data_IF_648128556629
#
_entry.id   IF_648128556629
#
_cell.length_a   1.000
_cell.length_b   1.000
_cell.length_c   1.000
_cell.angle_alpha   90.00
_cell.angle_beta   90.00
_cell.angle_gamma   90.00
#
_symmetry.space_group_name_H-M   'P 1'
#
loop_
_entity.id
_entity.type
_entity.pdbx_description
1 polymer ?
#
# COMPACT_ATOMS: atom_id res chain seq x y z
N UNK A 1 -7.43 11.90 1.09
CA UNK A 1 -7.34 10.55 0.18
C UNK A 1 -6.14 10.10 0.60
N UNK A 2 -4.78 10.72 0.49
CA UNK A 2 -3.45 9.98 0.77
C UNK A 2 -3.51 9.07 1.86
N UNK A 3 -4.05 9.42 3.33
CA UNK A 3 -3.85 8.70 4.25
C UNK A 3 -4.98 7.40 3.99
N UNK A 4 -5.62 7.39 3.41
CA UNK A 4 -6.81 6.06 3.22
C UNK A 4 -6.28 5.00 1.87
N UNK A 5 -5.77 5.78 0.96
CA UNK A 5 -4.94 4.93 -0.29
C UNK A 5 -4.03 4.52 0.49
N UNK A 6 -2.73 5.13 1.34
CA UNK A 6 -1.69 4.83 1.94
C UNK A 6 -1.96 3.41 2.73
N UNK A 7 -3.26 3.10 3.45
CA UNK A 7 -3.85 2.39 4.43
C UNK A 7 -3.98 0.86 3.71
N UNK A 8 -4.61 1.33 2.65
CA UNK A 8 -5.57 0.13 1.41
C UNK A 8 -4.23 -0.37 0.80
N UNK A 9 -2.97 -0.22 0.31
CA UNK A 9 -2.09 -0.30 -0.12
C UNK A 9 -1.51 -1.41 0.73
N UNK A 10 -0.98 -0.79 2.36
CA UNK A 10 0.03 -1.31 3.15
C UNK A 10 -1.17 -2.85 3.53
N UNK A 11 -2.72 -2.14 3.60
CA UNK A 11 -3.53 -3.38 3.80
C UNK A 11 -2.90 -4.42 2.97
N UNK A 12 -3.23 -4.48 1.50
CA UNK A 12 -3.03 -5.65 0.49
C UNK A 12 -1.26 -5.82 0.66
N UNK A 13 -0.77 -4.78 0.33
CA UNK A 13 1.04 -5.88 0.89
C UNK A 13 1.12 -6.77 2.04
N UNK A 14 0.70 -6.25 3.37
CA UNK A 14 0.95 -6.70 4.55
C UNK A 14 0.16 -7.45 4.94
N UNK A 15 -1.45 -7.73 4.55
CA UNK A 15 -2.53 -7.73 5.43
C UNK A 15 -3.13 -6.88 6.43
N UNK A 16 -4.57 -7.50 6.51
CA UNK A 16 -5.42 -6.70 6.91
C UNK A 16 -5.70 -6.83 8.56
N UNK A 17 -4.55 -7.74 9.22
CA UNK A 17 -4.42 -6.96 10.48
C UNK A 17 -3.00 -6.69 10.82
N UNK A 18 -3.17 -5.29 11.20
CA UNK A 18 -1.72 -4.11 11.24
C UNK A 18 -2.24 -3.18 12.38
N UNK A 19 -1.54 -3.29 13.11
CA UNK A 19 -1.30 -2.60 14.24
C UNK A 19 -1.27 -1.04 13.97
N UNK A 20 -2.49 -0.03 14.26
CA UNK A 20 -2.46 1.34 13.77
C UNK A 20 -1.84 1.82 13.97
N UNK A 21 -0.58 1.68 15.42
CA UNK A 21 0.73 2.93 15.80
C UNK A 21 1.65 2.47 15.23
N UNK A 22 1.60 0.68 14.20
CA UNK A 22 3.06 0.90 13.70
C UNK A 22 2.56 1.65 12.07
N UNK A 23 1.43 1.61 11.56
CA UNK A 23 0.65 1.87 10.13
C UNK A 23 1.05 3.00 10.21
N UNK A 24 0.59 4.30 11.20
CA UNK A 24 0.95 5.23 11.25
C UNK A 24 2.55 5.73 11.79
N UNK A 25 3.74 5.04 12.09
CA UNK A 25 5.00 5.17 12.13
C UNK A 25 5.67 4.94 10.73
N UNK A 26 4.85 4.09 9.93
CA UNK A 26 5.47 3.53 8.64
C UNK A 26 5.07 4.63 7.92
N UNK A 27 4.17 5.10 7.66
CA UNK A 27 3.24 6.50 7.26
C UNK A 27 4.05 7.73 6.86
N UNK A 28 4.59 7.77 8.32
CA UNK A 28 5.26 9.61 8.53
C UNK A 28 7.12 9.03 8.48
N UNK A 29 7.74 7.94 8.38
CA UNK A 29 8.95 7.35 7.65
C UNK A 29 9.00 7.37 6.03
N UNK A 30 7.97 6.29 5.71
CA UNK A 30 7.70 7.00 4.49
C UNK A 30 7.57 8.25 3.56
N UNK A 31 6.59 9.15 4.18
CA UNK A 31 6.74 10.85 3.95
C UNK A 31 7.99 11.44 3.97
N UNK A 32 8.81 11.17 4.60
CA UNK A 32 9.87 11.86 5.03
C UNK A 32 10.58 11.12 3.80
N UNK A 33 10.56 10.22 3.57
CA UNK A 33 11.28 9.24 2.45
C UNK A 33 10.98 9.95 0.84
N UNK A 34 9.85 9.66 0.91
CA UNK A 34 9.40 9.89 -0.50
C UNK A 34 9.75 11.51 -1.10
N UNK A 35 9.39 12.27 -0.21
CA UNK A 35 9.77 13.67 -0.45
C UNK A 35 11.57 13.79 -0.68
N UNK A 36 12.26 13.13 -0.32
CA UNK A 36 13.86 13.16 -0.57
C UNK A 36 14.14 12.24 -1.72
N UNK A 37 13.27 11.26 -2.19
CA UNK A 37 13.44 10.85 -2.96
C UNK A 37 12.99 11.49 -4.48
N UNK A 38 12.49 11.93 -4.26
CA UNK A 38 12.14 13.08 -5.29
C UNK A 38 13.16 14.49 -5.55
N UNK A 39 13.67 14.41 -4.74
CA UNK A 39 14.53 15.89 -4.39
C UNK A 39 15.61 15.41 -5.20
N UNK A 40 16.95 17.04 -5.40
CA UNK A 40 17.82 16.68 -6.00
C UNK A 40 19.13 16.06 -4.85
N UNK A 41 19.70 15.26 -5.57
CA UNK A 41 20.41 14.29 -4.92
C UNK A 41 21.73 14.70 -4.05
N UNK A 42 21.42 15.99 -3.45
CA UNK A 42 21.93 16.02 -2.20
C UNK A 42 22.47 16.18 -1.09
N UNK A 43 23.01 15.20 -0.74
CA UNK A 43 23.53 14.71 0.69
C UNK A 43 24.21 15.77 1.55
N UNK A 44 23.48 17.02 1.88
CA UNK A 44 24.09 17.76 2.83
C UNK A 44 22.89 18.30 3.99
N UNK A 45 23.10 18.08 5.18
CA UNK A 45 21.98 18.24 6.15
C UNK A 45 21.40 19.57 5.90
N UNK A 46 20.09 19.58 6.43
CA UNK A 46 19.23 20.66 5.55
C UNK A 46 18.48 20.12 4.32
N UNK A 47 18.83 19.19 3.92
CA UNK A 47 18.21 19.04 2.59
C UNK A 47 17.40 17.59 2.61
N UNK A 48 16.40 17.62 2.00
CA UNK A 48 15.36 16.86 1.79
C UNK A 48 16.34 14.96 1.24
N UNK A 49 16.94 15.00 0.20
CA UNK A 49 17.38 14.09 0.09
C UNK A 49 18.68 13.43 1.33
N UNK A 50 19.15 14.20 2.30
CA UNK A 50 19.96 14.06 3.73
C UNK A 50 18.89 13.49 4.36
N UNK A 51 17.57 14.11 4.57
CA UNK A 51 16.57 13.88 5.23
C UNK A 51 16.10 12.15 4.94
N UNK A 52 15.91 11.82 3.46
CA UNK A 52 15.37 10.81 3.14
C UNK A 52 16.09 9.47 3.12
N UNK A 53 17.54 9.84 2.93
CA UNK A 53 18.49 8.65 3.61
C UNK A 53 18.42 8.38 4.82
N UNK A 54 18.52 9.16 5.61
CA UNK A 54 18.37 8.68 7.13
C UNK A 54 17.21 7.86 7.05
N UNK A 55 15.93 8.56 6.57
CA UNK A 55 14.46 8.01 6.96
C UNK A 55 14.68 6.26 6.13
N UNK A 56 15.12 6.54 5.02
CA UNK A 56 15.44 4.79 4.37
C UNK A 56 16.08 3.60 5.68
N UNK A 57 17.01 3.71 6.33
CA UNK A 57 17.74 3.40 7.35
C UNK A 57 16.36 3.00 8.45
N UNK A 58 15.39 3.76 8.97
CA UNK A 58 14.66 3.55 9.69
C UNK A 58 13.12 2.31 8.87
N UNK A 59 13.10 2.56 7.31
CA UNK A 59 12.63 1.41 6.67
C UNK A 59 13.26 0.03 6.84
N UNK A 60 14.62 -0.17 6.94
CA UNK A 60 14.98 -1.22 7.00
C UNK A 60 14.57 -2.13 8.27
N UNK A 61 13.52 -2.15 8.19
CA UNK A 61 13.42 -3.07 10.12
C UNK A 61 12.83 -4.48 9.54
N UNK A 62 14.16 -5.35 8.87
CA UNK A 62 13.86 -6.74 8.72
C UNK A 62 13.07 -7.54 9.60
N UNK A 63 13.44 -6.93 11.15
CA UNK A 63 12.09 -7.94 11.85
C UNK A 63 11.21 -8.23 11.25
N UNK A 64 10.36 -7.27 10.10
CA UNK A 64 9.25 -7.34 9.68
C UNK A 64 8.86 -8.92 8.85
N UNK A 65 9.94 -8.53 8.33
CA UNK A 65 10.22 -10.22 7.11
C UNK A 65 10.59 -11.21 7.80
N UNK A 66 11.84 -11.04 9.03
CA UNK A 66 11.56 -12.11 9.97
C UNK A 66 10.54 -12.94 10.63
N UNK A 67 10.04 -11.74 11.41
CA UNK A 67 8.74 -12.38 11.95
C UNK A 67 8.07 -13.43 10.69
N UNK A 68 7.61 -12.73 9.83
CA UNK A 68 7.00 -13.62 8.25
C UNK A 68 7.67 -14.54 8.33
N UNK A 69 8.69 -14.54 7.72
CA UNK A 69 9.22 -16.25 7.81
C UNK A 69 9.45 -16.76 8.91
N UNK A 70 9.34 -16.44 10.27
CA UNK A 70 8.58 -17.61 11.47
C UNK A 70 7.37 -17.83 11.44
N UNK A 71 6.09 -17.12 10.85
CA UNK A 71 4.93 -17.43 11.01
C UNK A 71 4.69 -18.01 9.55
N UNK A 72 5.28 -18.02 8.36
CA UNK A 72 4.92 -18.90 7.15
C UNK A 72 5.25 -20.25 7.29
N UNK A 73 6.53 -20.85 8.17
CA UNK A 73 7.50 -21.70 8.96
C UNK A 73 6.36 -22.77 9.78
N UNK A 74 5.32 -21.81 10.63
CA UNK A 74 4.44 -22.30 11.87
C UNK A 74 3.78 -23.03 10.58
N UNK A 75 2.79 -21.89 9.91
CA UNK A 75 1.38 -22.19 9.25
C UNK A 75 1.43 -21.99 7.71
N UNK A 76 1.89 -23.13 6.73
CA UNK A 76 2.04 -23.17 5.66
C UNK A 76 0.97 -22.39 4.80
N UNK A 77 -0.19 -22.40 5.39
CA UNK A 77 -1.88 -22.44 4.94
C UNK A 77 -1.79 -20.92 4.29
N UNK A 78 -1.10 -19.88 5.87
CA UNK A 78 -0.72 -18.44 5.46
C UNK A 78 0.13 -17.42 4.06
N UNK A 79 0.83 -18.60 3.95
CA UNK A 79 2.40 -18.18 2.91
C UNK A 79 2.15 -18.17 1.92
N UNK A 80 0.58 -17.38 1.25
CA UNK A 80 0.08 -17.33 0.18
C UNK A 80 -1.02 -16.19 0.45
N UNK A 81 -0.89 -15.29 1.42
CA UNK A 81 -2.25 -14.33 2.00
C UNK A 81 -2.36 -12.78 1.46
N UNK A 82 -1.08 -12.39 1.29
CA UNK A 82 -0.93 -11.35 0.76
C UNK A 82 0.52 -10.71 0.37
N UNK A 83 1.06 -9.72 -0.35
CA UNK A 83 1.46 -9.28 -1.28
C UNK A 83 3.19 -9.82 -0.99
N UNK A 84 3.49 -9.96 0.23
CA UNK A 84 5.14 -9.93 0.99
C UNK A 84 4.90 -11.46 0.55
N UNK A 85 3.95 -12.06 1.12
CA UNK A 85 4.34 -13.17 1.36
C UNK A 85 4.53 -13.87 -0.45
N UNK A 86 3.73 -13.29 -1.18
CA UNK A 86 4.07 -13.45 -2.32
C UNK A 86 5.35 -13.42 -3.48
N UNK A 87 5.65 -12.14 -2.97
CA UNK A 87 6.98 -11.77 -3.18
C UNK A 87 8.20 -12.32 -2.62
N UNK A 88 8.28 -12.86 -1.39
CA UNK A 88 8.84 -13.72 -0.96
C UNK A 88 8.80 -15.03 -1.18
N UNK A 89 8.25 -15.51 -2.19
CA UNK A 89 8.72 -16.96 -3.04
C UNK A 89 8.87 -16.72 -4.32
N UNK A 90 8.85 -15.75 -5.01
CA UNK A 90 9.33 -15.07 -5.94
C UNK A 90 10.96 -16.16 -6.27
N UNK A 91 11.13 -16.66 -7.14
CA UNK A 91 12.41 -17.23 -7.73
C UNK A 91 12.98 -17.41 -9.22
N UNK A 92 13.59 -16.91 -9.69
CA UNK A 92 14.08 -16.63 -10.99
C UNK A 92 14.66 -18.03 -11.91
N UNK A 93 14.43 -17.36 -13.00
CA UNK A 93 14.84 -18.63 -14.21
C UNK A 93 15.59 -20.18 -13.24
N UNK A 94 16.95 -19.52 -12.68
CA UNK A 94 17.89 -20.18 -11.64
C UNK A 94 17.93 -20.52 -10.56
N UNK A 95 16.64 -20.22 -9.75
CA UNK A 95 16.27 -20.69 -8.63
C UNK A 95 16.54 -19.69 -7.64
N UNK A 96 17.00 -18.52 -7.54
CA UNK A 96 17.37 -17.66 -6.60
C UNK A 96 16.55 -16.78 -5.83
N UNK A 97 15.66 -16.19 -5.22
CA UNK A 97 15.30 -15.62 -4.28
C UNK A 97 15.56 -14.37 -4.14
N UNK A 98 14.80 -13.26 -4.09
CA UNK A 98 15.12 -12.14 -3.52
C UNK A 98 15.53 -11.99 -1.77
N UNK A 99 16.62 -11.37 -1.93
CA UNK A 99 16.82 -10.50 -0.61
C UNK A 99 16.25 -9.97 0.23
N UNK A 100 16.27 -9.90 1.59
CA UNK A 100 15.14 -8.83 2.40
C UNK A 100 15.57 -7.97 1.84
N UNK A 101 16.66 -7.10 1.53
CA UNK A 101 16.51 -5.66 1.54
C UNK A 101 15.69 -5.66 0.36
N UNK A 102 15.97 -6.28 -1.13
CA UNK A 102 15.49 -6.26 -2.34
C UNK A 102 13.98 -6.23 -1.88
N UNK A 103 13.11 -7.18 -0.80
CA UNK A 103 11.86 -7.04 -0.62
C UNK A 103 11.55 -5.91 -0.20
N UNK A 104 11.93 -5.16 0.55
CA UNK A 104 11.85 -4.33 1.26
C UNK A 104 11.62 -2.94 0.68
N UNK A 105 12.86 -3.06 -0.54
CA UNK A 105 13.12 -1.90 -1.28
C UNK A 105 11.70 -1.81 -2.42
N UNK A 106 11.20 -3.69 -3.48
CA UNK A 106 9.73 -3.67 -3.66
C UNK A 106 8.75 -3.10 -3.07
N UNK A 107 8.92 -3.26 -1.75
CA UNK A 107 7.68 -3.05 -0.93
C UNK A 107 7.42 -1.15 -1.03
N UNK A 108 8.52 -0.53 -0.66
CA UNK A 108 8.29 0.70 -0.47
C UNK A 108 8.21 1.29 -2.04
N UNK A 109 8.76 0.90 -3.11
CA UNK A 109 8.12 1.08 -4.94
C UNK A 109 6.87 1.19 -4.89
N UNK A 110 6.13 -0.02 -4.38
CA UNK A 110 4.94 -0.49 -4.60
C UNK A 110 4.07 0.16 -3.76
N UNK A 111 4.28 0.40 -2.89
CA UNK A 111 3.54 2.12 -1.35
C UNK A 111 3.54 2.96 -2.29
N UNK A 112 4.81 3.76 -3.03
CA UNK A 112 4.73 4.73 -3.95
C UNK A 112 4.03 4.44 -5.33
N UNK A 113 3.98 3.97 -5.83
CA UNK A 113 2.89 3.59 -7.07
C UNK A 113 1.77 3.57 -7.18
N UNK A 114 1.23 3.05 -5.92
CA UNK A 114 -0.34 2.57 -5.83
C UNK A 114 -0.92 3.61 -4.69
N UNK A 115 -0.08 4.20 -4.07
CA UNK A 115 -0.95 5.36 -2.91
C UNK A 115 -0.71 6.66 -3.61
N UNK A 116 0.24 7.18 -4.16
CA UNK A 116 0.48 8.78 -4.90
C UNK A 116 -0.51 9.03 -5.64
N UNK A 117 -0.65 8.17 -6.77
CA UNK A 117 -1.25 8.08 -8.07
C UNK A 117 -3.17 7.99 -7.64
N UNK A 118 -3.33 6.96 -7.04
CA UNK A 118 -4.72 6.55 -6.36
C UNK A 118 -4.88 7.72 -5.55
N UNK A 119 -4.77 8.46 -4.60
CA UNK A 119 -4.81 9.39 -3.83
C UNK A 119 -5.15 10.80 -4.87
N UNK A 120 -3.96 11.05 -6.06
CA UNK A 120 -4.66 12.18 -6.91
C UNK A 120 -5.91 12.02 -7.46
N UNK A 121 -6.04 10.44 -8.68
CA UNK A 121 -7.28 10.58 -9.29
C UNK A 121 -8.01 10.10 -7.86
N UNK A 122 -8.07 9.93 -6.89
CA UNK A 122 -9.33 9.87 -6.44
C UNK A 122 -10.13 11.39 -5.52
N UNK A 123 -8.80 12.15 -5.72
CA UNK A 123 -9.36 13.39 -4.90
C UNK A 123 -9.56 14.40 -6.42
N UNK A 124 -9.06 14.01 -7.69
CA UNK A 124 -9.74 14.34 -8.46
C UNK A 124 -11.14 14.29 -8.71
N UNK A 125 -11.07 12.85 -8.61
CA UNK A 125 -12.71 12.22 -9.30
C UNK A 125 -13.82 12.79 -8.10
N UNK A 126 -13.81 13.29 -6.80
CA UNK A 126 -14.65 13.77 -6.13
C UNK A 126 -14.47 15.11 -6.84
N UNK A 127 -13.49 16.00 -7.23
CA UNK A 127 -13.32 17.32 -7.50
C UNK A 127 -15.05 17.17 -8.38
N UNK A 128 -14.07 16.48 -9.82
CA UNK A 128 -14.82 16.42 -10.81
C UNK A 128 -16.47 16.02 -10.95
N UNK A 129 -16.89 15.40 -9.98
CA UNK A 129 -18.22 14.74 -9.52
C UNK A 129 -18.99 15.95 -8.81
N UNK A 130 -18.18 16.61 -7.79
CA UNK A 130 -18.73 18.01 -7.19
C UNK A 130 -19.09 19.24 -8.05
N UNK A 131 -18.21 19.60 -9.30
CA UNK A 131 -18.71 20.19 -10.43
C UNK A 131 -19.55 19.60 -11.62
N UNK A 132 -19.92 18.48 -11.38
CA UNK A 132 -20.84 17.94 -12.33
C UNK A 132 -22.14 17.14 -12.38
N UNK A 133 -22.91 18.17 -10.98
CA UNK A 133 -23.78 16.90 -10.34
C UNK A 133 -24.86 15.93 -11.41
N UNK A 134 -24.72 15.79 -12.58
CA UNK A 134 -25.30 15.19 -13.55
C UNK A 134 -24.52 14.15 -13.77
N UNK A 135 -23.55 13.98 -13.23
CA UNK A 135 -22.57 12.48 -13.40
C UNK A 135 -22.46 11.83 -12.23
N UNK A 136 -22.93 12.69 -11.00
CA UNK A 136 -22.87 12.31 -9.53
C UNK A 136 -24.05 11.72 -9.16
N UNK A 137 -24.79 11.74 -9.70
CA UNK A 137 -26.26 11.61 -10.09
C UNK A 137 -26.50 9.74 -10.36
N UNK A 138 -26.01 9.97 -11.59
CA UNK A 138 -25.76 8.51 -12.15
C UNK A 138 -24.94 7.49 -11.22
N UNK A 139 -23.57 7.81 -10.54
CA UNK A 139 -22.92 7.29 -10.17
C UNK A 139 -23.48 6.71 -8.86
N UNK A 140 -23.94 7.85 -8.18
CA UNK A 140 -25.24 7.13 -6.94
C UNK A 140 -25.81 6.43 -7.60
N UNK A 141 -26.96 6.31 -8.77
CA UNK A 141 -27.84 5.67 -9.20
C UNK A 141 -27.53 4.16 -9.17
N UNK A 142 -26.54 4.32 -10.25
CA UNK A 142 -25.40 2.88 -10.12
C UNK A 142 -24.99 2.43 -8.36
N UNK A 143 -24.68 2.84 -7.46
CA UNK A 143 -24.20 2.43 -6.27
C UNK A 143 -25.63 1.56 -5.69
N UNK A 144 -26.58 2.53 -5.87
CA UNK A 144 -27.88 2.12 -5.08
C UNK A 144 -28.78 0.92 -5.82
N UNK A 145 -28.40 1.05 -7.03
CA UNK A 145 -28.88 0.08 -8.06
C UNK A 145 -27.75 -1.23 -7.32
N UNK A 146 -26.60 -1.29 -7.26
CA UNK A 146 -25.87 -2.79 -6.97
C UNK A 146 -26.23 -3.19 -5.56
N UNK A 147 -26.28 -1.94 -4.49
CA UNK A 147 -26.68 -2.50 -2.94
C UNK A 147 -28.16 -2.98 -2.90
N UNK A 148 -29.40 -2.43 -3.69
CA UNK A 148 -30.68 -3.22 -3.97
C UNK A 148 -30.12 -4.37 -4.57
N UNK A 149 -28.93 -5.22 -5.47
CA UNK A 149 -28.93 -6.39 -5.87
C UNK A 149 -28.53 -6.74 -4.71
N UNK A 150 -28.04 -6.55 -3.97
CA UNK A 150 -27.49 -7.17 -2.68
C UNK A 150 -27.83 -7.69 -1.71
N UNK A 151 -29.60 -8.06 -1.57
CA UNK A 151 -30.11 -7.77 -0.49
C UNK A 151 -30.16 -9.29 0.13
N UNK A 152 -28.81 -10.58 -0.65
CA UNK A 152 -29.18 -11.23 0.66
C UNK A 152 -27.75 -11.85 0.62
N UNK A 153 -27.15 -11.00 0.36
CA UNK A 153 -25.10 -11.49 0.44
C UNK A 153 -24.50 -10.66 1.72
N UNK A 154 -23.16 -10.96 2.08
CA UNK A 154 -22.49 -10.57 3.74
C UNK A 154 -22.40 -8.82 3.14
N UNK A 155 -22.13 -8.23 4.02
CA UNK A 155 -21.97 -6.85 4.40
C UNK A 155 -21.07 -6.17 3.41
N UNK A 156 -20.33 -6.89 2.80
CA UNK A 156 -18.83 -6.55 2.61
C UNK A 156 -18.85 -6.35 0.84
N UNK A 157 -18.64 -5.53 0.44
CA UNK A 157 -18.66 -5.71 -1.14
C UNK A 157 -17.65 -6.85 -1.75
N UNK A 158 -17.86 -7.28 -2.89
CA UNK A 158 -17.13 -8.16 -3.83
C UNK A 158 -16.97 -7.77 -5.13
N UNK A 159 -15.93 -8.60 -5.95
CA UNK A 159 -15.47 -8.19 -6.95
C UNK A 159 -16.26 -8.18 -8.11
N UNK A 160 -17.18 -9.19 -7.82
CA UNK A 160 -18.69 -9.69 -8.86
C UNK A 160 -19.43 -8.69 -9.28
N UNK A 161 -19.31 -7.88 -8.04
CA UNK A 161 -20.43 -6.72 -7.56
C UNK A 161 -19.80 -5.29 -8.30
N UNK A 162 -18.94 -5.25 -8.67
CA UNK A 162 -17.89 -3.95 -9.44
C UNK A 162 -17.80 -4.34 -11.08
#
# INVERSE_FOLDING_TARGET
>A
MKKATFEVIIRIMMGSEIDPKWLDRVEKVYTIYSHGFMALPINLTGFAYHRAFKARANLDDISVIDERKVMNMRDKSRAKCNMVDLIMCIEDEEGKRLSDEEIIDLLIVYAFAGHETTAHTTAWAIIYLEQHPEFLQKAKEEQEEIVKRRLHSDNNLSYDEI
#
